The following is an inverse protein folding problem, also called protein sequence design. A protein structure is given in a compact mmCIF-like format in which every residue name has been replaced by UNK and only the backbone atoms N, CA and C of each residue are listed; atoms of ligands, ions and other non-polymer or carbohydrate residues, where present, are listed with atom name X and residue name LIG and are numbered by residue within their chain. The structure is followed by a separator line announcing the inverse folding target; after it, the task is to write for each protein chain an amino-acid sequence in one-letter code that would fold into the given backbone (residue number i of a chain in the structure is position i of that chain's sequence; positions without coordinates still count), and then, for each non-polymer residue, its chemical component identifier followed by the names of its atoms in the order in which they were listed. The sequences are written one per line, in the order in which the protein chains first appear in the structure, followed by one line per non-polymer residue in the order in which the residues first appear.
data_IF_827398836155
#
_entry.id   IF_827398836155
#
_cell.length_a   1.000
_cell.length_b   1.000
_cell.length_c   1.000
_cell.angle_alpha   90.00
_cell.angle_beta   90.00
_cell.angle_gamma   90.00
#
_symmetry.space_group_name_H-M   'P 1'
#
loop_
_entity.id
_entity.type
_entity.pdbx_description
1 polymer ?
#
# COMPACT_ATOMS: atom_id res chain seq x y z
N UNK A 1 22.26 -5.85 -9.17
CA UNK A 1 21.46 -6.96 -9.08
C UNK A 1 20.72 -7.01 -9.11
N UNK A 2 20.14 -7.32 -10.24
CA UNK A 2 18.90 -7.47 -10.99
C UNK A 2 18.16 -8.90 -10.55
N UNK A 3 18.15 -8.40 -9.36
CA UNK A 3 16.55 -9.06 -7.93
C UNK A 3 15.51 -9.71 -8.62
N UNK A 4 14.88 -8.68 -9.67
CA UNK A 4 13.42 -8.52 -9.98
C UNK A 4 13.59 -9.10 -11.47
N UNK A 5 14.29 -8.96 -12.39
CA UNK A 5 14.05 -9.58 -13.59
C UNK A 5 14.21 -10.91 -14.01
N UNK A 6 14.31 -12.12 -13.17
CA UNK A 6 14.30 -13.35 -12.96
C UNK A 6 13.46 -13.94 -12.22
N UNK A 7 12.70 -13.40 -11.35
CA UNK A 7 12.00 -13.46 -10.29
C UNK A 7 10.33 -13.39 -10.58
N UNK A 8 9.51 -14.38 -10.52
CA UNK A 8 8.03 -13.99 -10.44
C UNK A 8 7.46 -12.44 -10.14
N UNK A 9 6.61 -11.77 -11.49
CA UNK A 9 6.80 -10.22 -11.89
C UNK A 9 5.95 -9.81 -10.33
N UNK A 10 5.01 -10.92 -9.21
CA UNK A 10 4.60 -10.08 -8.70
C UNK A 10 5.39 -10.49 -6.72
N UNK A 11 5.50 -9.18 -5.78
CA UNK A 11 6.18 -9.47 -5.06
C UNK A 11 5.71 -8.74 -3.37
N UNK A 12 5.69 -9.33 -2.83
CA UNK A 12 5.26 -8.55 -1.23
C UNK A 12 6.18 -8.16 -0.29
N UNK A 13 6.17 -7.44 -0.02
CA UNK A 13 6.90 -6.84 0.93
C UNK A 13 6.56 -6.74 2.42
N UNK A 14 6.99 -7.01 3.30
CA UNK A 14 6.16 -7.09 4.34
C UNK A 14 7.36 -6.31 5.89
N UNK A 15 7.05 -4.58 6.11
CA UNK A 15 7.73 -4.57 7.16
C UNK A 15 7.23 -4.41 8.36
N UNK A 16 7.76 -5.51 9.93
CA UNK A 16 7.28 -5.60 10.80
C UNK A 16 7.22 -4.53 11.50
N UNK A 17 6.58 -3.45 12.32
CA UNK A 17 6.58 -2.70 13.03
C UNK A 17 6.71 -3.37 14.85
N UNK A 18 6.19 -2.14 15.67
CA UNK A 18 6.61 -2.36 17.10
C UNK A 18 8.17 -1.78 17.20
N UNK A 19 8.23 -2.13 18.39
CA UNK A 19 9.46 -1.28 19.54
C UNK A 19 9.53 -0.18 19.51
N UNK A 20 10.59 0.73 18.88
CA UNK A 20 10.35 1.91 18.90
C UNK A 20 8.97 2.54 18.38
N UNK A 21 8.55 2.09 17.24
CA UNK A 21 7.31 2.48 16.31
C UNK A 21 6.06 2.30 17.25
N UNK A 22 6.33 1.47 18.20
CA UNK A 22 5.16 1.59 19.17
C UNK A 22 4.97 2.43 20.38
N UNK A 23 6.30 3.07 20.46
CA UNK A 23 7.00 4.14 21.80
C UNK A 23 6.18 5.34 21.57
N UNK A 24 6.28 5.92 19.93
CA UNK A 24 5.68 7.34 19.59
C UNK A 24 4.30 7.05 19.64
N UNK A 25 3.80 7.93 20.33
CA UNK A 25 2.46 8.88 20.19
C UNK A 25 1.92 8.44 19.11
N UNK A 26 0.64 8.40 18.40
CA UNK A 26 0.58 8.12 16.95
C UNK A 26 -0.09 10.00 15.98
N UNK A 27 -0.42 10.77 17.69
CA UNK A 27 -0.09 11.99 16.79
C UNK A 27 1.28 12.77 17.18
N UNK A 28 2.09 12.25 17.48
CA UNK A 28 3.80 13.03 17.36
C UNK A 28 3.96 13.37 16.16
N UNK A 29 3.77 13.02 15.16
CA UNK A 29 3.87 13.10 13.43
C UNK A 29 2.87 12.93 12.58
N UNK A 30 2.42 13.42 11.83
CA UNK A 30 1.34 13.16 10.75
C UNK A 30 1.51 11.72 10.11
N UNK A 31 2.51 10.60 10.72
CA UNK A 31 2.27 9.58 9.96
C UNK A 31 1.92 8.49 11.32
N UNK A 32 0.71 7.94 11.36
CA UNK A 32 -0.64 8.26 12.68
C UNK A 32 0.08 6.46 13.00
N UNK A 33 0.54 5.54 11.81
CA UNK A 33 0.36 4.29 12.11
C UNK A 33 1.51 3.80 13.42
N UNK A 34 1.21 3.68 14.24
CA UNK A 34 2.35 3.46 15.40
C UNK A 34 1.96 1.95 16.32
N UNK A 35 1.31 2.59 17.80
CA UNK A 35 0.97 0.94 18.66
C UNK A 35 -0.53 0.68 18.27
N UNK A 36 -0.73 -0.81 18.35
CA UNK A 36 -1.27 -1.13 17.59
C UNK A 36 -1.07 -1.68 16.58
N UNK A 37 -0.26 -1.32 15.66
CA UNK A 37 -0.16 -1.44 13.78
C UNK A 37 1.17 -2.81 14.09
N UNK A 38 0.74 -3.95 13.35
CA UNK A 38 2.05 -5.23 13.52
C UNK A 38 2.83 -4.63 12.73
N UNK A 39 2.22 -4.41 11.21
CA UNK A 39 2.98 -4.57 10.45
C UNK A 39 2.87 -3.47 9.20
N UNK A 40 3.68 -3.08 8.29
CA UNK A 40 3.23 -2.38 7.06
C UNK A 40 3.35 -4.00 5.64
N UNK A 41 2.61 -3.60 5.10
CA UNK A 41 2.38 -4.59 3.47
C UNK A 41 2.17 -3.90 2.62
N UNK A 42 3.30 -4.12 1.58
CA UNK A 42 3.21 -3.72 -0.04
C UNK A 42 2.90 -4.72 -0.68
N UNK A 43 2.16 -4.24 -1.80
CA UNK A 43 2.04 -5.50 -3.10
C UNK A 43 2.61 -5.03 -4.09
N UNK A 44 3.52 -5.61 -4.94
CA UNK A 44 4.21 -4.79 -6.12
C UNK A 44 3.81 -5.91 -7.30
N UNK A 45 3.88 -5.04 -8.31
CA UNK A 45 3.99 -6.05 -9.68
C UNK A 45 4.76 -5.04 -10.62
N UNK A 46 5.98 -5.77 -11.14
CA UNK A 46 7.31 -5.34 -11.82
C UNK A 46 7.34 -5.99 -12.95
N UNK A 47 6.94 -5.25 -14.73
CA UNK A 47 7.30 -5.86 -15.29
C UNK A 47 8.46 -4.45 -16.86
N UNK A 48 8.90 -5.38 -17.51
CA UNK A 48 9.57 -4.45 -18.42
C UNK A 48 9.12 -4.38 -19.47
N UNK A 49 9.37 -3.24 -20.40
CA UNK A 49 8.70 -2.57 -21.42
C UNK A 49 8.27 -3.86 -22.45
N UNK A 50 8.75 -5.00 -22.66
CA UNK A 50 8.28 -5.84 -23.66
C UNK A 50 7.18 -6.30 -22.99
N UNK A 51 6.33 -6.75 -21.79
CA UNK A 51 5.27 -6.94 -21.27
C UNK A 51 3.95 -5.56 -21.47
N UNK A 52 4.50 -4.41 -22.09
CA UNK A 52 3.66 -3.54 -22.04
C UNK A 52 1.96 -3.60 -22.40
N UNK A 53 2.19 -4.50 -23.40
CA UNK A 53 0.74 -5.31 -23.80
C UNK A 53 -0.25 -5.99 -22.87
N UNK A 54 0.35 -6.41 -21.59
CA UNK A 54 0.07 -7.61 -21.01
C UNK A 54 -0.60 -6.75 -19.72
N UNK A 55 0.18 -5.10 -19.27
CA UNK A 55 0.05 -4.41 -18.35
C UNK A 55 -1.64 -4.50 -17.88
N UNK A 56 -2.85 -4.70 -18.46
CA UNK A 56 -3.50 -4.75 -17.81
C UNK A 56 -3.95 -5.76 -17.25
N UNK A 57 -3.03 -7.31 -17.72
CA UNK A 57 -3.36 -8.35 -17.03
C UNK A 57 -2.70 -8.24 -15.77
N UNK A 58 -1.25 -7.54 -15.60
CA UNK A 58 -1.01 -7.43 -14.32
C UNK A 58 -1.25 -5.94 -12.97
N UNK A 59 -2.28 -5.43 -13.86
CA UNK A 59 -3.21 -4.45 -12.80
C UNK A 59 -4.25 -5.09 -12.33
N UNK A 60 -4.93 -6.10 -13.42
CA UNK A 60 -6.02 -6.47 -12.53
C UNK A 60 -5.83 -7.79 -11.57
N UNK A 61 -4.25 -8.48 -11.59
CA UNK A 61 -4.02 -9.44 -10.85
C UNK A 61 -3.82 -8.77 -9.34
N UNK A 62 -2.77 -7.41 -9.35
CA UNK A 62 -2.87 -6.36 -8.12
C UNK A 62 -4.38 -6.20 -7.44
N UNK A 63 -5.27 -5.84 -7.64
CA UNK A 63 -6.52 -5.08 -7.67
C UNK A 63 -6.90 -6.37 -7.24
N UNK A 64 -7.15 -7.71 -7.98
CA UNK A 64 -7.55 -8.87 -7.14
C UNK A 64 -7.24 -9.31 -6.07
N UNK A 65 -5.64 -9.00 -5.71
CA UNK A 65 -4.73 -9.66 -4.49
C UNK A 65 -5.21 -8.54 -3.65
N UNK A 66 -5.05 -7.00 -3.56
CA UNK A 66 -5.58 -6.76 -3.14
C UNK A 66 -6.57 -6.56 -2.21
N UNK A 67 -7.44 -6.50 -3.32
CA UNK A 67 -9.04 -6.71 -2.71
C UNK A 67 -9.08 -8.14 -1.76
N UNK A 68 -8.57 -8.76 -2.18
CA UNK A 68 -8.87 -10.34 -1.36
C UNK A 68 -7.90 -10.48 -0.11
N UNK A 69 -6.71 -9.60 -0.20
CA UNK A 69 -6.19 -9.60 1.40
C UNK A 69 -7.36 -8.58 2.39
N UNK A 70 -7.98 -7.52 1.73
CA UNK A 70 -9.26 -6.84 2.27
C UNK A 70 -9.72 -7.37 3.77
N UNK A 71 -9.99 -8.37 4.01
CA UNK A 71 -10.42 -8.80 5.19
C UNK A 71 -9.37 -8.77 6.68
N UNK A 72 -8.05 -9.19 5.56
CA UNK A 72 -7.23 -9.05 6.96
C UNK A 72 -6.55 -7.87 6.88
N UNK A 73 -6.10 -6.99 6.73
CA UNK A 73 -6.32 -5.58 6.64
C UNK A 73 -7.01 -4.70 7.77
N UNK A 74 -5.74 -3.69 8.11
CA UNK A 74 -6.78 -3.13 8.61
C UNK A 74 -8.58 -2.10 8.39
N UNK A 75 -9.14 -2.03 8.90
CA UNK A 75 -10.68 -1.56 8.38
C UNK A 75 -10.95 -0.62 9.59
N UNK A 76 -12.19 0.04 9.04
CA UNK A 76 -12.49 1.17 9.53
C UNK A 76 -11.81 2.70 9.62
N UNK A 77 -11.02 3.38 8.61
CA UNK A 77 -10.95 2.63 6.88
C UNK A 77 -9.71 2.04 6.92
N UNK A 78 -9.76 1.79 5.80
CA UNK A 78 -8.26 0.92 5.71
C UNK A 78 -7.74 1.55 5.27
N UNK A 79 -6.17 1.13 6.04
CA UNK A 79 -5.39 2.47 6.32
C UNK A 79 -4.22 2.56 5.09
N UNK A 80 -3.81 3.31 4.84
CA UNK A 80 -2.72 3.79 3.47
C UNK A 80 -1.77 4.60 4.00
N UNK A 81 -0.58 4.52 3.09
CA UNK A 81 0.40 5.19 3.85
C UNK A 81 1.01 6.52 2.65
N UNK A 82 0.88 7.65 2.80
CA UNK A 82 0.65 8.79 1.61
C UNK A 82 2.65 8.49 0.87
N UNK A 83 3.30 7.84 1.21
CA UNK A 83 4.75 7.83 0.32
C UNK A 83 4.25 6.32 -0.32
N UNK A 84 3.39 5.82 -0.86
CA UNK A 84 2.59 4.95 -1.73
C UNK A 84 1.33 5.52 -2.06
N UNK A 85 1.21 6.65 -3.06
CA UNK A 85 0.35 7.06 -3.62
C UNK A 85 -0.10 6.22 -4.66
N UNK A 86 -1.78 5.87 -3.79
CA UNK A 86 -2.54 5.48 -4.40
C UNK A 86 -3.92 6.09 -5.37
N UNK A 87 -3.88 6.09 -6.14
CA UNK A 87 -5.33 6.91 -7.34
C UNK A 87 -6.45 5.80 -7.23
N UNK A 88 -6.16 4.63 -7.00
CA UNK A 88 -7.59 3.97 -6.67
C UNK A 88 -8.21 4.47 -5.73
N UNK A 89 -7.87 4.97 -4.50
CA UNK A 89 -8.48 5.37 -3.69
C UNK A 89 -9.30 6.70 -3.47
N UNK A 90 -8.84 7.15 -4.71
CA UNK A 90 -9.83 8.23 -5.35
C UNK A 90 -8.77 9.78 -5.69
N UNK A 91 -9.18 10.84 -6.46
CA UNK A 91 -8.35 11.40 -6.64
C UNK A 91 -9.14 13.65 -5.80
N UNK A 92 -8.41 14.02 -5.13
CA UNK A 92 -8.71 15.30 -4.85
C UNK A 92 -9.57 16.14 -5.84
N UNK A 93 -10.62 16.88 -6.09
CA UNK A 93 -10.19 17.48 -7.71
C UNK A 93 -11.21 18.65 -6.99
N UNK A 94 -10.00 19.61 -5.96
CA UNK A 94 -10.73 20.63 -5.69
C UNK A 94 -12.41 21.39 -5.00
N UNK A 95 -12.97 20.36 -5.20
CA UNK A 95 -14.20 20.61 -5.13
C UNK A 95 -14.96 20.34 -3.33
N UNK A 96 -14.21 19.88 -2.47
CA UNK A 96 -14.32 18.87 -1.80
C UNK A 96 -14.17 19.58 -0.34
N UNK A 97 -15.03 20.42 0.01
CA UNK A 97 -14.76 20.87 1.37
C UNK A 97 -15.15 19.83 2.63
N UNK A 98 -13.42 19.41 2.71
CA UNK A 98 -13.49 18.76 4.24
C UNK A 98 -13.03 19.08 5.07
N UNK A 99 -13.79 19.26 6.34
CA UNK A 99 -13.62 19.85 7.61
C UNK A 99 -12.85 18.63 8.58
N UNK A 100 -11.19 18.86 8.42
CA UNK A 100 -10.76 18.00 8.96
C UNK A 100 -11.11 17.10 10.74
N UNK A 101 -11.03 15.81 9.92
CA UNK A 101 -10.77 14.54 10.89
C UNK A 101 -9.48 14.14 11.74
#
# INVERSE_FOLDING_TARGET
MNILGTQPKGHVIFDAYGRMMSRIESNALPFPHRDGNLYGIQYLVHWDEEDDGRSGEYIYWLQTFYHHMGPFASKGPRAAYVNYVDLDLGVFNGSTKHNAV
#
